data_IF_497574173720
#
_entry.id   IF_497574173720
#
_cell.length_a   1.000
_cell.length_b   1.000
_cell.length_c   1.000
_cell.angle_alpha   90.00
_cell.angle_beta   90.00
_cell.angle_gamma   90.00
#
_symmetry.space_group_name_H-M   'P 1'
#
loop_
_entity.id
_entity.type
_entity.pdbx_description
1 polymer ?
#
# COMPACT_ATOMS: atom_id res chain seq x y z
N UNK A 1 -2.72 26.58 -7.47
CA UNK A 1 -2.69 25.57 -6.28
C UNK A 1 -1.45 25.82 -5.57
N UNK A 2 -1.36 26.39 -4.39
CA UNK A 2 -0.05 26.01 -3.21
C UNK A 2 0.21 24.17 -2.65
N UNK A 3 1.12 23.96 -2.98
CA UNK A 3 1.68 21.71 -2.68
C UNK A 3 1.50 22.71 -1.31
N UNK A 4 0.72 21.39 -0.55
CA UNK A 4 0.84 21.45 1.35
C UNK A 4 1.76 20.88 1.57
N UNK A 5 1.83 19.43 1.14
CA UNK A 5 2.74 18.35 1.09
C UNK A 5 3.23 18.08 -0.15
N UNK A 6 4.52 17.55 0.33
CA UNK A 6 5.34 17.10 -0.96
C UNK A 6 5.97 15.75 -0.16
N UNK A 7 5.56 14.59 -1.10
CA UNK A 7 6.29 13.11 -0.66
C UNK A 7 7.33 12.71 -2.18
N UNK A 8 8.90 11.79 -1.70
CA UNK A 8 9.50 11.74 -3.13
C UNK A 8 10.24 10.60 -2.37
N UNK A 9 10.10 9.36 -3.34
CA UNK A 9 10.67 8.74 -2.65
C UNK A 9 11.17 7.61 -3.68
N UNK A 10 11.65 6.12 -3.69
CA UNK A 10 11.97 5.38 -4.85
C UNK A 10 11.59 4.27 -4.10
N UNK A 11 10.37 3.96 -5.07
CA UNK A 11 9.84 2.68 -5.42
C UNK A 11 10.66 1.30 -5.49
N UNK A 12 10.85 0.76 -4.62
CA UNK A 12 11.43 -0.63 -4.82
C UNK A 12 10.46 -2.01 -4.68
N UNK A 13 11.29 -2.89 -5.17
CA UNK A 13 10.53 -4.41 -5.30
C UNK A 13 10.30 -4.54 -3.63
N UNK A 14 11.02 -4.22 -2.63
CA UNK A 14 10.42 -4.53 -1.14
C UNK A 14 9.78 -3.73 -0.71
N UNK A 15 9.21 -2.47 -1.44
CA UNK A 15 8.25 -1.77 -0.40
C UNK A 15 7.10 -2.40 -0.98
N UNK A 16 7.01 -2.65 -2.23
CA UNK A 16 5.74 -3.34 -2.90
C UNK A 16 5.64 -4.39 -2.42
N UNK A 17 6.38 -5.30 -1.82
CA UNK A 17 6.57 -6.74 -1.19
C UNK A 17 5.32 -6.49 0.30
N UNK A 18 6.18 -4.95 0.97
CA UNK A 18 5.54 -4.69 1.97
C UNK A 18 3.98 -4.80 2.08
N UNK A 19 3.50 -4.44 0.80
CA UNK A 19 2.58 -3.80 0.81
C UNK A 19 1.33 -4.63 -0.04
N UNK A 20 1.93 -6.36 -0.29
CA UNK A 20 1.37 -7.12 -0.83
C UNK A 20 0.01 -7.54 -0.01
N UNK A 21 -0.81 -7.09 1.15
CA UNK A 21 -1.82 -7.12 1.42
C UNK A 21 -2.86 -6.53 0.97
N UNK A 22 -2.80 -5.32 0.27
CA UNK A 22 -3.57 -4.21 -0.70
C UNK A 22 -3.80 -5.31 -2.02
N UNK A 23 -2.88 -6.11 -2.46
CA UNK A 23 -3.56 -6.87 -3.45
C UNK A 23 -4.59 -8.07 -3.37
N UNK A 24 -4.47 -8.79 -1.71
CA UNK A 24 -5.60 -9.33 -1.44
C UNK A 24 -7.09 -8.76 -2.10
N UNK A 25 -7.54 -9.80 -2.89
CA UNK A 25 -8.81 -8.73 -3.37
C UNK A 25 -10.03 -9.56 -2.45
N UNK A 26 -11.16 -9.15 -2.43
CA UNK A 26 -12.14 -9.93 -1.42
C UNK A 26 -12.60 -10.98 -1.71
N UNK A 27 -12.50 -11.33 -3.05
CA UNK A 27 -12.89 -13.06 -3.19
C UNK A 27 -11.52 -13.78 -2.90
N UNK A 28 -10.38 -13.52 -3.50
CA UNK A 28 -9.16 -14.42 -2.41
C UNK A 28 -9.64 -14.93 -0.96
N UNK A 29 -9.91 -13.51 0.11
CA UNK A 29 -10.50 -13.38 1.46
C UNK A 29 -11.46 -14.62 1.23
N UNK A 30 -12.74 -14.46 1.00
CA UNK A 30 -13.64 -15.47 0.97
C UNK A 30 -13.41 -16.80 0.63
N UNK A 31 -12.37 -17.03 -0.69
CA UNK A 31 -12.51 -18.28 -1.36
C UNK A 31 -11.19 -19.02 -0.35
N UNK A 32 -10.27 -18.12 0.31
CA UNK A 32 -9.70 -18.85 1.34
C UNK A 32 -10.30 -19.18 2.69
N UNK A 33 -11.04 -18.31 3.12
CA UNK A 33 -12.02 -18.66 4.00
C UNK A 33 -13.23 -19.91 3.79
N UNK A 34 -13.61 -20.20 2.78
CA UNK A 34 -14.24 -21.58 2.51
C UNK A 34 -13.30 -22.34 2.19
N UNK A 35 -12.20 -22.83 1.67
CA UNK A 35 -11.51 -23.51 1.42
C UNK A 35 -11.10 -24.15 2.90
N UNK A 36 -10.65 -23.17 4.21
CA UNK A 36 -10.44 -23.15 5.49
C UNK A 36 -11.65 -24.24 6.00
N UNK A 37 -12.52 -24.06 6.04
CA UNK A 37 -14.03 -24.28 6.54
C UNK A 37 -14.23 -25.74 6.33
N UNK A 38 -14.09 -25.84 4.78
CA UNK A 38 -14.63 -27.21 3.99
C UNK A 38 -13.17 -28.06 4.13
N UNK A 39 -12.07 -27.55 4.26
CA UNK A 39 -10.96 -28.54 5.16
C UNK A 39 -10.77 -29.34 6.20
N UNK A 40 -11.48 -27.90 7.15
CA UNK A 40 -11.44 -28.35 8.91
C UNK A 40 -12.24 -29.31 8.64
N UNK A 41 -13.73 -29.14 7.97
CA UNK A 41 -15.12 -29.94 7.92
C UNK A 41 -14.85 -31.46 7.27
N UNK A 42 -14.02 -31.66 6.62
CA UNK A 42 -13.96 -32.56 6.13
C UNK A 42 -12.76 -33.51 6.64
N UNK A 43 -11.67 -32.82 7.48
CA UNK A 43 -10.77 -33.74 7.98
C UNK A 43 -11.53 -33.57 9.53
N UNK A 44 -12.23 -33.23 10.12
CA UNK A 44 -13.22 -33.81 11.42
C UNK A 44 -13.99 -35.17 10.90
N UNK A 45 -14.71 -34.69 10.10
CA UNK A 45 -16.06 -35.90 9.35
C UNK A 45 -15.51 -37.14 8.85
N UNK A 46 -14.33 -36.81 8.68
CA UNK A 46 -13.69 -37.86 7.73
C UNK A 46 -12.98 -39.13 8.74
N UNK A 47 -13.60 -40.06 9.02
CA UNK A 47 -13.24 -41.07 10.02
C UNK A 47 -12.22 -42.00 9.05
N UNK A 48 -12.53 -42.57 8.19
CA UNK A 48 -11.93 -43.68 7.23
C UNK A 48 -11.46 -43.52 5.93
N UNK A 49 -12.57 -42.38 5.86
CA UNK A 49 -12.13 -42.17 3.68
C UNK A 49 -10.79 -41.17 3.29
N UNK A 50 -9.92 -42.07 3.09
CA UNK A 50 -8.29 -41.97 2.49
C UNK A 50 -8.27 -40.77 1.63
N UNK A 51 -9.40 -40.49 0.96
CA UNK A 51 -9.62 -39.88 -0.26
C UNK A 51 -10.30 -38.09 0.09
N UNK A 52 -10.69 -38.38 1.32
CA UNK A 52 -11.68 -36.91 1.68
C UNK A 52 -10.45 -36.19 2.23
N UNK A 53 -9.78 -37.25 3.04
CA UNK A 53 -8.05 -36.65 3.97
C UNK A 53 -7.70 -36.00 2.78
N UNK A 54 -7.16 -36.63 1.54
CA UNK A 54 -6.05 -36.07 0.67
C UNK A 54 -7.10 -34.44 0.53
N UNK A 55 -8.05 -34.79 -0.15
CA UNK A 55 -8.88 -33.23 -0.91
C UNK A 55 -8.97 -32.05 0.10
N UNK A 56 -9.02 -32.66 1.46
CA UNK A 56 -8.57 -31.16 2.68
C UNK A 56 -7.56 -30.83 3.00
N UNK A 57 -6.47 -31.82 2.81
CA UNK A 57 -5.45 -31.18 2.73
C UNK A 57 -4.60 -30.58 1.57
N UNK A 58 -5.47 -30.40 0.72
CA UNK A 58 -5.28 -30.12 -0.53
C UNK A 58 -5.92 -28.68 -0.33
N UNK A 59 -6.87 -28.99 -0.20
CA UNK A 59 -7.94 -26.96 -0.01
C UNK A 59 -6.89 -26.34 1.30
N UNK A 60 -6.40 -26.86 1.99
CA UNK A 60 -5.30 -26.31 3.19
C UNK A 60 -4.15 -25.41 2.26
N UNK A 61 -3.43 -26.17 1.45
CA UNK A 61 -2.48 -25.58 0.78
C UNK A 61 -2.63 -24.38 -0.40
N UNK A 62 -4.36 -24.79 -0.99
CA UNK A 62 -4.95 -23.83 -1.95
C UNK A 62 -5.36 -22.47 -1.04
N UNK A 63 -5.67 -22.47 0.46
CA UNK A 63 -5.89 -21.40 1.27
C UNK A 63 -4.86 -20.87 1.91
N UNK A 64 -3.40 -21.16 1.60
CA UNK A 64 -1.99 -20.55 1.97
C UNK A 64 -1.86 -20.43 0.88
N UNK A 65 -1.52 -20.94 -0.70
CA UNK A 65 -1.54 -20.21 -1.72
C UNK A 65 -2.62 -19.04 -2.11
N UNK A 66 -4.08 -18.47 -1.94
CA UNK A 66 -4.65 -17.56 -2.14
C UNK A 66 -4.08 -16.28 -1.11
N UNK A 67 -3.97 -16.67 0.19
CA UNK A 67 -3.26 -15.70 1.07
C UNK A 67 -1.74 -15.21 1.37
N UNK A 68 -0.94 -15.88 0.66
CA UNK A 68 0.55 -15.60 0.87
C UNK A 68 1.08 -16.00 -0.20
N UNK A 69 1.12 -16.48 -1.29
CA UNK A 69 1.56 -16.86 -2.57
C UNK A 69 1.30 -16.12 -3.40
N UNK A 70 -0.50 -15.85 -4.21
CA UNK A 70 -0.70 -15.30 -5.25
C UNK A 70 -0.57 -13.67 -4.79
N UNK A 71 -1.19 -12.95 -3.43
CA UNK A 71 -0.35 -11.41 -3.54
C UNK A 71 1.04 -11.09 -3.69
N UNK A 72 1.80 -12.16 -2.74
CA UNK A 72 3.76 -11.88 -3.62
C UNK A 72 3.56 -11.59 -5.03
N UNK A 73 3.07 -13.02 -5.72
CA UNK A 73 3.21 -13.22 -7.50
C UNK A 73 2.78 -11.64 -7.92
N UNK A 74 0.96 -11.04 -7.25
CA UNK A 74 1.00 -10.15 -8.02
C UNK A 74 1.72 -8.60 -7.78
N UNK A 75 2.01 -8.56 -6.36
CA UNK A 75 3.02 -7.69 -5.85
C UNK A 75 4.32 -7.43 -7.12
N UNK A 76 4.92 -9.15 -7.10
CA UNK A 76 6.20 -8.74 -8.15
C UNK A 76 6.00 -8.41 -9.66
N UNK A 77 4.62 -8.79 -10.14
CA UNK A 77 4.46 -9.22 -11.49
C UNK A 77 3.87 -7.38 -11.80
N UNK A 78 3.11 -6.67 -10.96
CA UNK A 78 3.00 -5.01 -10.39
C UNK A 78 4.84 -4.38 -10.89
N UNK A 79 5.53 -4.91 -9.84
CA UNK A 79 6.85 -4.23 -10.06
C UNK A 79 7.23 -4.02 -11.28
N UNK A 80 7.39 -5.19 -11.77
CA UNK A 80 8.06 -5.61 -13.21
C UNK A 80 7.45 -4.95 -14.46
N UNK A 81 6.20 -4.39 -13.90
CA UNK A 81 5.28 -3.98 -15.26
C UNK A 81 5.44 -1.95 -15.12
N UNK A 82 6.03 -1.88 -13.94
CA UNK A 82 5.53 -0.12 -13.64
C UNK A 82 7.53 -0.14 -14.31
N UNK A 83 8.60 -1.16 -13.93
CA UNK A 83 9.95 -1.00 -14.34
C UNK A 83 9.98 -1.35 -15.97
N UNK A 84 8.68 -1.92 -16.31
CA UNK A 84 8.81 -1.67 -17.75
C UNK A 84 8.29 -0.87 -18.66
N UNK A 85 7.37 0.23 -17.99
CA UNK A 85 7.14 1.28 -18.40
C UNK A 85 7.98 2.23 -18.63
N UNK A 86 9.26 2.37 -17.35
CA UNK A 86 9.66 3.14 -17.21
C UNK A 86 10.94 3.00 -17.57
N UNK A 87 11.26 1.80 -18.80
CA UNK A 87 12.25 1.72 -19.51
C UNK A 87 13.65 0.87 -18.77
N UNK A 88 13.01 0.21 -17.22
CA UNK A 88 13.78 -0.08 -16.49
C UNK A 88 14.84 0.75 -15.74
N UNK A 89 14.38 2.20 -15.85
CA UNK A 89 14.82 2.76 -14.85
C UNK A 89 14.66 3.00 -13.47
N UNK A 90 15.41 3.92 -12.47
CA UNK A 90 14.66 3.80 -11.51
C UNK A 90 13.52 4.16 -11.53
N UNK A 91 12.68 4.17 -10.19
CA UNK A 91 11.47 4.65 -9.91
C UNK A 91 11.11 5.35 -8.77
N UNK A 92 11.45 6.80 -9.38
CA UNK A 92 10.92 7.87 -8.46
C UNK A 92 9.56 8.55 -8.78
N UNK A 93 9.02 8.09 -7.44
CA UNK A 93 7.53 8.62 -7.71
C UNK A 93 7.82 10.08 -6.83
N UNK A 94 6.58 10.70 -6.75
CA UNK A 94 6.78 11.95 -6.32
C UNK A 94 5.26 12.38 -6.18
N UNK A 95 4.69 12.75 -4.80
CA UNK A 95 3.00 12.99 -4.31
C UNK A 95 3.26 14.50 -3.89
N UNK A 96 2.48 15.12 -5.19
CA UNK A 96 2.23 16.73 -4.32
C UNK A 96 0.66 16.46 -3.53
N UNK A 97 0.76 17.28 -2.41
CA UNK A 97 -0.86 17.42 -2.10
C UNK A 97 -1.41 18.59 -1.81
N UNK A 98 -2.84 18.04 -2.19
CA UNK A 98 -3.13 20.04 -2.60
C UNK A 98 -4.34 19.99 -1.43
N UNK A 99 -5.43 21.12 -1.27
CA UNK A 99 -6.44 21.48 -0.41
C UNK A 99 -7.63 20.13 -1.23
N UNK A 100 -7.35 19.86 -2.41
CA UNK A 100 -9.27 19.09 -2.31
C UNK A 100 -8.45 17.94 -3.52
N UNK A 101 -7.24 17.60 -3.78
CA UNK A 101 -6.46 16.54 -4.62
C UNK A 101 -4.70 16.62 -4.73
N UNK A 102 -4.74 15.51 -4.68
CA UNK A 102 -3.07 14.89 -5.16
C UNK A 102 -2.44 14.53 -6.08
N UNK A 103 -1.75 15.05 -6.50
CA UNK A 103 -0.76 15.00 -8.04
C UNK A 103 0.26 13.74 -7.78
N UNK A 104 0.16 12.30 -8.22
CA UNK A 104 1.54 11.54 -8.37
C UNK A 104 2.29 11.75 -9.45
N UNK A 105 3.66 12.15 -9.55
CA UNK A 105 3.99 12.46 -10.65
C UNK A 105 5.54 11.51 -10.55
N UNK A 106 5.34 10.41 -11.71
CA UNK A 106 6.39 9.67 -11.78
C UNK A 106 7.43 9.33 -12.66
N UNK A 107 8.72 9.03 -12.81
CA UNK A 107 10.13 9.76 -12.97
C UNK A 107 9.97 9.77 -14.97
N UNK A 108 8.80 9.58 -15.54
CA UNK A 108 8.67 8.88 -16.89
C UNK A 108 8.41 10.86 -17.63
N UNK A 109 7.92 11.25 -16.16
CA UNK A 109 7.01 12.19 -16.72
C UNK A 109 5.39 12.87 -16.86
N UNK A 110 4.86 11.53 -16.29
CA UNK A 110 3.22 10.90 -16.42
C UNK A 110 3.02 11.83 -14.98
N UNK A 111 1.87 12.39 -15.19
CA UNK A 111 1.13 13.14 -14.04
C UNK A 111 -0.53 12.85 -13.83
N UNK A 112 -1.06 12.04 -12.89
CA UNK A 112 -2.37 12.09 -12.33
C UNK A 112 -2.93 12.58 -11.35
N UNK A 113 -4.00 13.31 -11.60
CA UNK A 113 -3.85 14.02 -10.23
C UNK A 113 -5.31 13.74 -9.82
N UNK A 114 -5.54 13.50 -8.20
CA UNK A 114 -6.73 12.59 -7.79
C UNK A 114 -7.23 13.57 -6.85
N UNK A 115 -8.78 13.47 -7.25
CA UNK A 115 -9.62 13.94 -5.68
C UNK A 115 -10.04 12.59 -4.73
N UNK A 116 -9.55 13.22 -3.17
CA UNK A 116 -9.52 13.01 -2.25
C UNK A 116 -11.10 12.37 -2.16
N UNK A 117 -12.05 12.91 -2.87
CA UNK A 117 -13.38 12.21 -2.80
C UNK A 117 -13.57 10.24 -3.67
N UNK A 118 -12.26 10.65 -4.26
CA UNK A 118 -12.25 9.50 -4.79
C UNK A 118 -11.48 8.20 -4.21
N UNK A 119 -10.77 8.24 -2.89
CA UNK A 119 -9.93 7.64 -2.17
C UNK A 119 -11.58 6.35 -1.23
N UNK A 120 -11.03 5.10 -1.67
CA UNK A 120 -11.92 4.26 -1.00
C UNK A 120 -11.50 3.89 0.20
N UNK A 121 -9.70 3.99 0.23
CA UNK A 121 -9.36 3.18 1.42
C UNK A 121 -8.00 3.34 1.68
N UNK A 122 -7.11 3.63 3.37
CA UNK A 122 -5.80 4.26 3.14
C UNK A 122 -5.66 2.46 4.01
N UNK A 123 -4.75 2.27 3.94
CA UNK A 123 -3.86 1.31 4.35
C UNK A 123 -2.77 1.66 4.71
N UNK A 124 -2.56 1.28 6.31
CA UNK A 124 -1.38 1.75 6.99
C UNK A 124 -0.53 0.75 7.25
N UNK A 125 0.62 0.92 6.71
CA UNK A 125 1.56 0.03 7.00
C UNK A 125 3.25 -0.13 7.75
N UNK A 126 3.86 -0.14 8.20
CA UNK A 126 5.57 0.42 8.94
C UNK A 126 5.70 1.53 8.04
N UNK A 127 6.18 1.50 7.31
CA UNK A 127 7.54 2.53 6.32
C UNK A 127 6.25 3.39 5.09
N UNK A 128 5.08 2.54 4.69
CA UNK A 128 4.07 3.16 3.53
C UNK A 128 2.85 3.51 4.35
N UNK A 129 2.13 4.31 3.76
CA UNK A 129 0.84 4.55 3.32
C UNK A 129 0.52 4.21 1.87
N UNK A 130 -0.66 3.33 1.62
CA UNK A 130 -1.14 3.03 0.62
C UNK A 130 -2.96 3.37 0.84
N UNK A 131 -3.05 4.41 -0.60
CA UNK A 131 -4.20 5.33 -0.96
C UNK A 131 -5.04 4.09 -2.22
N UNK A 132 -5.56 3.82 -2.03
CA UNK A 132 -6.77 2.65 -2.70
C UNK A 132 -8.06 3.73 -2.96
N UNK A 133 -7.49 3.88 -4.78
CA UNK A 133 -8.45 5.15 -5.17
C UNK A 133 -9.27 4.34 -6.23
N UNK A 134 -11.20 5.25 -6.45
CA UNK A 134 -11.69 4.61 -7.44
C UNK A 134 -10.62 4.10 -9.01
N UNK A 135 -11.44 2.48 -9.37
CA UNK A 135 -10.93 2.39 -10.45
C UNK A 135 -9.39 1.69 -10.18
N UNK A 136 -9.33 0.72 -9.01
CA UNK A 136 -8.36 0.39 -8.19
C UNK A 136 -7.32 0.74 -8.45
N UNK A 137 -7.09 1.98 -8.30
CA UNK A 137 -5.59 2.80 -8.66
C UNK A 137 -4.99 2.89 -7.02
N UNK A 138 -3.75 2.24 -7.28
CA UNK A 138 -2.98 2.10 -5.75
C UNK A 138 -2.03 3.55 -6.23
N UNK A 139 -2.16 4.03 -5.10
CA UNK A 139 -1.15 5.21 -5.00
C UNK A 139 0.30 5.26 -3.50
N UNK A 140 1.16 4.58 -3.51
CA UNK A 140 2.33 4.65 -2.40
C UNK A 140 2.83 5.93 -2.30
N UNK A 141 3.01 5.98 -1.23
CA UNK A 141 3.32 7.16 -0.14
C UNK A 141 4.25 6.91 1.10
N UNK A 142 5.56 6.84 0.80
CA UNK A 142 6.71 6.69 2.00
C UNK A 142 6.72 7.77 3.30
N UNK A 143 6.38 7.21 4.46
CA UNK A 143 5.93 8.10 5.78
C UNK A 143 7.39 8.72 6.08
N UNK A 144 8.36 8.62 5.62
CA UNK A 144 10.20 9.18 5.72
C UNK A 144 10.50 10.00 4.26
N UNK A 145 9.43 9.88 3.37
CA UNK A 145 9.60 10.45 2.11
C UNK A 145 8.92 12.04 2.08
N UNK A 146 7.73 12.60 3.55
CA UNK A 146 7.82 13.75 3.25
C UNK A 146 8.97 15.12 2.95
N UNK A 147 9.25 15.81 2.51
CA UNK A 147 9.91 17.02 2.90
C UNK A 147 9.06 17.76 3.83
N UNK A 148 10.14 18.19 4.81
CA UNK A 148 9.67 19.06 5.71
C UNK A 148 9.88 20.43 5.07
N UNK A 149 8.93 21.22 4.64
CA UNK A 149 9.04 22.51 4.47
C UNK A 149 9.77 23.08 5.66
N UNK A 150 11.28 23.71 5.38
CA UNK A 150 11.74 24.31 6.16
C UNK A 150 11.33 25.60 6.75
N UNK A 151 10.41 26.34 5.96
CA UNK A 151 9.27 27.51 6.44
C UNK A 151 8.39 27.78 7.56
N UNK A 152 7.95 26.27 7.87
CA UNK A 152 7.11 26.57 8.97
C UNK A 152 7.74 26.27 10.04
N UNK A 153 9.29 25.93 10.20
CA UNK A 153 9.72 25.58 11.45
C UNK A 153 10.70 26.86 12.04
N UNK A 154 10.91 27.87 11.22
CA UNK A 154 10.88 29.44 11.34
C UNK A 154 10.19 30.13 12.02
N UNK A 155 8.68 29.72 11.58
CA UNK A 155 7.34 30.93 12.31
C UNK A 155 7.63 30.21 13.46
N UNK A 156 7.56 29.23 14.06
CA UNK A 156 7.39 28.61 15.54
C UNK A 156 8.43 29.07 16.48
N UNK A 157 9.92 29.52 16.07
CA UNK A 157 10.71 29.50 16.52
C UNK A 157 11.09 31.17 16.97
N UNK A 158 10.47 31.84 16.00
CA UNK A 158 10.40 33.52 16.36
C UNK A 158 9.15 33.80 17.71
N UNK A 159 8.01 33.29 17.71
CA UNK A 159 7.26 33.24 18.69
C UNK A 159 7.72 32.93 20.56
N UNK A 160 8.74 31.92 20.28
CA UNK A 160 9.15 31.15 21.33
C UNK A 160 10.05 32.59 22.25
N UNK A 161 10.85 33.50 21.65
CA UNK A 161 12.06 34.24 22.00
C UNK A 161 11.57 35.66 22.68
N UNK A 162 9.73 36.07 22.75
CA UNK A 162 9.69 36.91 22.79
C UNK A 162 8.86 37.40 24.40
N UNK A 163 8.95 36.38 24.91
CA UNK A 163 7.69 36.10 26.26
C UNK A 163 8.88 36.21 27.69
N UNK A 164 10.22 35.97 27.09
CA UNK A 164 10.63 35.94 28.84
C UNK A 164 11.68 37.52 29.30
N UNK A 165 11.56 38.67 28.97
CA UNK A 165 11.53 39.78 29.41
C UNK A 165 10.67 40.70 29.63
N UNK A 166 10.08 39.98 30.62
CA UNK A 166 9.16 41.40 31.49
C UNK A 166 8.54 40.80 32.75
N UNK A 167 9.58 40.13 33.90
CA UNK A 167 9.37 40.64 35.34
C UNK A 167 10.60 40.54 35.81
N UNK A 168 10.82 41.75 36.06
CA UNK A 168 11.79 42.69 37.20
C UNK A 168 11.66 43.78 37.29
#
# INVERSE_FOLDING_TARGET
MDILFKNSFILTEKLILECRVAFISKWDKFFSLLFLFTSLFGFIYSESNLTTKFISIYLMFMCVYLIFILPTLRSKKMYKRYLAINNYEQLLESVNFYNDIFEVISSNGSRVSISYKNLKKIYNRNNMLIFLCKEDILVFIKKDGFEQDRKSTRQNSSHHTESRDRWF
#
